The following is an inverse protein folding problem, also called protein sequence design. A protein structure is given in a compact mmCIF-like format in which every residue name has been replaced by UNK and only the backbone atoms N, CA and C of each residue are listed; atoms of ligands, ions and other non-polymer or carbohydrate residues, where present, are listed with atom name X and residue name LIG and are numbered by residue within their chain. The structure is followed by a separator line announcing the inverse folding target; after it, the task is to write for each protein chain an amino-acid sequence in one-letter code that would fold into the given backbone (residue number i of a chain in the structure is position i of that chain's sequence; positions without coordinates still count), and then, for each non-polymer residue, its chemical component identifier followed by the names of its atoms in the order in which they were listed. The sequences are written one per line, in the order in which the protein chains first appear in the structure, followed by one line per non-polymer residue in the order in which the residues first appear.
data_IF_059560144978
#
_entry.id   IF_059560144978
#
_cell.length_a   1.000
_cell.length_b   1.000
_cell.length_c   1.000
_cell.angle_alpha   90.00
_cell.angle_beta   90.00
_cell.angle_gamma   90.00
#
_symmetry.space_group_name_H-M   'P 1'
#
loop_
_entity.id
_entity.type
_entity.pdbx_description
1 polymer ?
#
# COMPACT_ATOMS: atom_id res chain seq x y z
N UNK A 1 -23.21 39.67 -17.64
CA UNK A 1 -22.53 40.51 -16.56
C UNK A 1 -22.69 38.98 -16.49
N UNK A 2 -20.68 38.39 -16.56
CA UNK A 2 -20.62 37.09 -16.22
C UNK A 2 -19.83 37.49 -14.82
N UNK A 3 -20.93 36.48 -13.76
CA UNK A 3 -20.60 35.97 -12.64
C UNK A 3 -18.79 35.36 -12.54
N UNK A 4 -18.11 36.10 -11.98
CA UNK A 4 -16.28 36.22 -11.66
C UNK A 4 -17.19 34.50 -10.86
N UNK A 5 -17.15 33.08 -11.18
CA UNK A 5 -17.39 32.05 -10.29
C UNK A 5 -15.80 31.87 -10.25
N UNK A 6 -14.65 32.54 -8.99
CA UNK A 6 -13.82 32.47 -8.80
C UNK A 6 -13.90 30.60 -8.21
N UNK A 7 -13.08 29.54 -9.28
CA UNK A 7 -13.90 28.03 -8.28
C UNK A 7 -12.89 28.11 -7.23
N UNK A 8 -13.65 28.03 -5.93
CA UNK A 8 -12.77 27.95 -4.78
C UNK A 8 -12.63 26.62 -4.43
N UNK A 9 -11.24 27.04 -3.46
CA UNK A 9 -10.14 25.75 -3.96
C UNK A 9 -11.19 24.63 -2.89
N UNK A 10 -10.91 23.21 -3.24
CA UNK A 10 -11.71 22.30 -2.08
C UNK A 10 -10.94 22.40 -0.61
N UNK A 11 -11.54 22.84 0.12
CA UNK A 11 -10.74 22.64 1.71
C UNK A 11 -11.02 21.19 1.90
N UNK A 12 -10.09 20.28 1.75
CA UNK A 12 -9.23 18.90 2.18
C UNK A 12 -8.44 18.92 3.74
N UNK A 13 -9.35 18.22 4.38
CA UNK A 13 -9.18 18.05 6.02
C UNK A 13 -8.54 16.53 5.92
N UNK A 14 -7.85 16.15 6.91
CA UNK A 14 -7.21 14.95 6.82
C UNK A 14 -7.17 14.69 8.30
N UNK A 15 -7.90 13.41 8.67
CA UNK A 15 -7.90 12.95 10.21
C UNK A 15 -7.11 11.59 10.16
N UNK A 16 -6.00 11.53 10.79
CA UNK A 16 -5.79 10.34 11.17
C UNK A 16 -6.55 9.32 12.00
N UNK A 17 -6.42 7.92 11.62
CA UNK A 17 -7.56 7.22 12.12
C UNK A 17 -5.90 6.08 13.31
N UNK A 18 -7.06 6.30 14.78
CA UNK A 18 -5.74 5.61 15.33
C UNK A 18 -6.91 3.98 15.20
N UNK A 19 -5.47 3.36 14.88
CA UNK A 19 -5.48 1.77 14.42
C UNK A 19 -5.96 1.10 15.62
N UNK A 20 -7.18 1.29 15.95
CA UNK A 20 -7.95 0.34 17.24
C UNK A 20 -8.11 -1.08 16.73
N UNK A 21 -6.97 -1.27 15.56
CA UNK A 21 -7.15 -3.09 15.34
C UNK A 21 -6.74 -4.01 16.01
N UNK A 22 -7.49 -4.71 16.53
CA UNK A 22 -7.25 -5.78 17.22
C UNK A 22 -7.23 -7.20 16.06
N UNK A 23 -6.16 -7.62 15.94
CA UNK A 23 -5.58 -8.58 14.46
C UNK A 23 -6.37 -9.59 15.59
N UNK A 24 -7.41 -10.12 14.48
CA UNK A 24 -8.50 -11.31 15.10
C UNK A 24 -7.31 -12.47 14.40
N UNK A 25 -6.29 -13.00 14.48
CA UNK A 25 -5.29 -13.50 13.43
C UNK A 25 -3.67 -13.69 13.79
N UNK A 26 -3.21 -14.22 14.03
CA UNK A 26 -1.54 -14.99 14.50
C UNK A 26 -1.01 -13.89 13.73
N UNK A 27 -0.62 -12.39 13.75
CA UNK A 27 0.63 -11.81 13.44
C UNK A 27 1.30 -11.28 14.23
N UNK A 28 2.37 -12.84 14.89
CA UNK A 28 3.24 -11.99 15.13
C UNK A 28 4.05 -11.28 14.98
N UNK A 29 4.35 -10.13 15.55
CA UNK A 29 5.79 -8.75 14.88
C UNK A 29 6.55 -9.50 15.10
N UNK A 30 7.40 -10.01 14.07
CA UNK A 30 9.28 -9.87 13.92
C UNK A 30 9.60 -9.03 13.91
N UNK A 31 10.11 -8.35 15.42
CA UNK A 31 11.43 -7.59 15.50
C UNK A 31 12.30 -7.33 14.68
N UNK A 32 12.20 -7.56 13.68
CA UNK A 32 13.65 -7.18 12.68
C UNK A 32 14.39 -5.46 12.97
N UNK A 33 14.83 -5.29 14.14
CA UNK A 33 15.82 -4.23 14.51
C UNK A 33 16.74 -4.80 14.77
N UNK A 34 17.89 -5.04 13.32
CA UNK A 34 19.49 -5.46 13.65
C UNK A 34 20.34 -5.21 12.72
N UNK A 35 20.13 -4.17 11.90
CA UNK A 35 21.17 -4.02 10.63
C UNK A 35 21.68 -2.39 10.50
N UNK A 36 23.22 -2.86 10.99
CA UNK A 36 24.00 -1.96 11.62
C UNK A 36 23.96 -1.15 9.67
N UNK A 37 24.05 0.17 9.89
CA UNK A 37 24.12 1.09 9.12
C UNK A 37 25.61 1.10 8.74
N UNK A 38 26.30 0.71 7.70
CA UNK A 38 28.20 0.95 7.52
C UNK A 38 27.98 2.06 6.59
N UNK A 39 28.11 3.57 7.66
CA UNK A 39 28.63 4.70 6.60
C UNK A 39 29.96 4.72 6.11
N UNK A 40 29.59 4.48 4.43
CA UNK A 40 30.72 4.53 3.38
C UNK A 40 31.07 5.84 2.82
N UNK A 41 32.12 6.25 3.25
CA UNK A 41 32.59 8.02 3.24
C UNK A 41 32.79 8.22 1.63
N UNK A 42 32.49 9.09 1.54
CA UNK A 42 32.47 9.68 0.16
C UNK A 42 34.32 9.97 -0.32
N UNK A 43 34.83 10.14 -1.12
CA UNK A 43 36.33 10.75 -1.83
C UNK A 43 35.82 10.96 -3.61
N UNK A 44 36.22 12.18 -3.48
CA UNK A 44 36.07 13.15 -4.52
C UNK A 44 36.92 12.92 -5.90
N UNK A 45 36.18 13.29 -6.96
CA UNK A 45 36.93 13.90 -7.91
C UNK A 45 38.46 13.92 -8.37
N UNK A 46 38.77 13.63 -9.16
CA UNK A 46 39.79 14.30 -10.44
C UNK A 46 39.92 13.53 -11.67
N UNK A 47 40.33 14.63 -12.89
CA UNK A 47 40.14 14.17 -13.94
C UNK A 47 41.52 13.29 -14.46
N UNK A 48 41.26 12.82 -15.87
CA UNK A 48 42.21 12.62 -16.86
C UNK A 48 41.86 12.01 -17.86
N UNK A 49 42.19 13.30 -19.31
CA UNK A 49 42.19 13.08 -21.06
C UNK A 49 42.61 11.55 -20.70
N UNK A 50 41.76 11.26 -22.52
CA UNK A 50 42.40 10.18 -22.75
C UNK A 50 41.21 9.64 -24.12
N UNK A 51 41.65 10.19 -25.39
CA UNK A 51 41.16 9.43 -26.44
C UNK A 51 42.95 9.04 -26.83
N UNK A 52 42.90 8.24 -27.91
CA UNK A 52 42.21 7.31 -29.53
C UNK A 52 41.88 6.53 -29.68
N UNK A 53 41.40 6.54 -30.82
CA UNK A 53 40.92 5.75 -31.83
C UNK A 53 41.16 4.49 -31.89
N UNK A 54 40.18 3.81 -33.38
CA UNK A 54 40.85 2.23 -33.64
C UNK A 54 39.56 1.15 -33.11
N UNK A 55 38.67 0.53 -34.19
CA UNK A 55 38.68 0.63 -35.15
C UNK A 55 38.85 -1.22 -35.11
N UNK A 56 37.50 -1.97 -35.19
CA UNK A 56 37.67 -3.35 -35.67
C UNK A 56 36.19 -3.42 -36.02
N UNK A 57 35.72 -3.62 -37.41
CA UNK A 57 34.99 -4.62 -37.94
C UNK A 57 34.81 -6.37 -37.34
N UNK A 58 33.68 -6.57 -37.79
CA UNK A 58 33.10 -7.87 -37.86
C UNK A 58 33.47 -9.36 -37.17
N UNK A 59 32.38 -10.55 -37.09
CA UNK A 59 31.43 -10.51 -38.39
C UNK A 59 30.63 -11.31 -37.04
N UNK A 60 29.43 -11.46 -38.17
CA UNK A 60 28.25 -12.34 -38.55
C UNK A 60 28.87 -13.91 -38.13
N UNK A 61 28.41 -14.62 -37.36
CA UNK A 61 28.22 -16.01 -37.62
C UNK A 61 27.09 -16.27 -36.50
N UNK A 62 25.98 -17.15 -36.48
CA UNK A 62 25.60 -18.35 -37.82
C UNK A 62 25.53 -19.64 -36.96
N UNK A 63 24.25 -20.27 -37.13
CA UNK A 63 23.55 -21.59 -36.64
C UNK A 63 23.95 -21.92 -34.99
N UNK A 64 23.27 -23.38 -35.08
CA UNK A 64 22.14 -23.94 -35.26
C UNK A 64 21.31 -24.07 -34.54
N UNK A 65 20.15 -24.41 -35.02
CA UNK A 65 18.45 -25.13 -34.29
C UNK A 65 19.20 -26.67 -34.76
N UNK A 66 19.14 -27.44 -34.20
CA UNK A 66 19.24 -28.75 -33.63
C UNK A 66 18.82 -29.46 -32.19
N UNK A 67 17.50 -30.42 -32.44
CA UNK A 67 17.69 -31.33 -31.39
C UNK A 67 17.60 -30.93 -29.89
N UNK A 68 16.02 -31.25 -29.22
CA UNK A 68 15.37 -32.65 -29.09
C UNK A 68 14.05 -32.20 -28.47
N UNK A 69 12.73 -33.05 -29.14
CA UNK A 69 11.83 -33.77 -28.88
C UNK A 69 12.13 -35.49 -27.85
N UNK A 70 12.00 -35.14 -26.96
CA UNK A 70 11.96 -35.84 -25.83
C UNK A 70 11.57 -35.78 -24.49
N UNK A 71 9.92 -36.05 -24.02
CA UNK A 71 9.71 -37.85 -23.98
C UNK A 71 7.93 -37.32 -23.73
N UNK A 72 7.26 -37.40 -25.09
CA UNK A 72 6.41 -38.39 -24.22
C UNK A 72 6.09 -39.16 -23.69
N UNK A 73 4.92 -39.77 -22.75
CA UNK A 73 4.64 -40.87 -21.96
C UNK A 73 5.08 -41.19 -20.42
N UNK A 74 4.43 -40.67 -19.69
CA UNK A 74 3.76 -41.30 -18.75
C UNK A 74 2.32 -40.94 -17.77
N UNK A 75 1.44 -41.19 -17.92
CA UNK A 75 1.31 -42.74 -18.07
C UNK A 75 1.22 -42.89 -16.17
N UNK A 76 0.04 -42.46 -15.42
CA UNK A 76 0.43 -42.68 -14.04
C UNK A 76 -1.21 -42.59 -13.54
N UNK A 77 -1.99 -43.44 -13.70
CA UNK A 77 -3.04 -43.33 -12.84
C UNK A 77 -2.79 -43.90 -11.77
N UNK A 78 -3.01 -43.24 -10.35
CA UNK A 78 -3.18 -43.46 -8.94
C UNK A 78 -4.40 -42.75 -8.61
N UNK A 79 -5.31 -43.69 -8.10
CA UNK A 79 -5.73 -43.29 -7.38
C UNK A 79 -5.55 -44.30 -6.15
N UNK A 80 -5.74 -43.56 -4.52
CA UNK A 80 -5.95 -44.47 -4.16
C UNK A 80 -6.99 -43.82 -2.94
N UNK A 81 -8.34 -44.42 -3.03
CA UNK A 81 -8.97 -45.25 -1.68
C UNK A 81 -9.70 -44.31 -0.43
N UNK A 82 -10.90 -44.39 -1.33
CA UNK A 82 -11.91 -44.36 0.16
C UNK A 82 -11.50 -44.92 1.36
N UNK A 83 -11.23 -44.54 2.26
CA UNK A 83 -11.48 -45.32 3.82
C UNK A 83 -11.33 -44.48 4.99
N UNK A 84 -11.89 -43.67 5.23
CA UNK A 84 -12.64 -44.12 7.14
C UNK A 84 -13.51 -43.07 7.65
N UNK A 85 -15.11 -43.52 7.60
CA UNK A 85 -15.52 -43.17 8.35
C UNK A 85 -15.08 -43.02 9.69
N UNK A 86 -15.31 -41.46 10.55
CA UNK A 86 -15.09 -41.25 11.71
C UNK A 86 -16.01 -40.55 11.86
N UNK A 87 -17.11 -40.61 12.61
CA UNK A 87 -18.08 -39.76 13.15
C UNK A 87 -17.68 -39.35 14.66
N UNK A 88 -17.30 -38.45 15.17
CA UNK A 88 -17.11 -38.08 16.79
C UNK A 88 -18.33 -38.38 17.19
N UNK A 89 -18.31 -39.09 18.15
CA UNK A 89 -19.35 -39.29 19.33
C UNK A 89 -20.14 -37.46 19.84
N UNK A 90 -21.34 -37.73 19.57
CA UNK A 90 -21.41 -36.14 20.21
C UNK A 90 -21.76 -36.48 21.57
N UNK A 91 -20.63 -35.55 22.73
CA UNK A 91 -20.84 -35.61 24.38
C UNK A 91 -22.75 -35.59 24.52
N UNK A 92 -23.53 -36.04 25.21
CA UNK A 92 -24.77 -35.55 25.78
C UNK A 92 -24.31 -34.61 26.59
N UNK A 93 -25.25 -33.43 27.24
CA UNK A 93 -25.29 -32.89 28.40
C UNK A 93 -24.37 -31.66 28.32
N UNK A 94 -24.91 -30.19 28.05
CA UNK A 94 -24.95 -29.02 28.27
C UNK A 94 -26.19 -28.18 27.50
N UNK A 95 -26.63 -28.19 29.53
CA UNK A 95 -28.14 -26.99 28.78
C UNK A 95 -28.31 -25.79 28.86
N UNK A 96 -28.82 -25.64 27.16
CA UNK A 96 -28.72 -24.04 26.73
C UNK A 96 -29.10 -23.17 27.94
N UNK A 97 -28.00 -22.64 28.31
CA UNK A 97 -28.42 -21.64 28.81
C UNK A 97 -28.49 -20.30 27.59
N UNK A 98 -29.79 -20.24 27.31
CA UNK A 98 -30.48 -19.74 26.62
C UNK A 98 -29.92 -17.52 26.89
N UNK A 99 -28.73 -17.55 26.64
CA UNK A 99 -28.09 -16.22 26.45
C UNK A 99 -29.02 -15.14 25.59
N UNK A 100 -29.75 -14.37 26.23
CA UNK A 100 -30.61 -13.25 25.42
C UNK A 100 -29.74 -12.35 24.82
N UNK A 101 -29.31 -13.26 23.23
CA UNK A 101 -28.65 -12.11 22.49
C UNK A 101 -29.29 -11.45 21.86
N UNK A 102 -29.00 -10.09 22.80
CA UNK A 102 -29.23 -8.89 22.74
C UNK A 102 -28.96 -8.67 21.30
N UNK A 103 -29.76 -8.54 20.76
CA UNK A 103 -29.61 -8.42 18.98
C UNK A 103 -28.77 -6.52 18.75
N UNK A 104 -27.70 -7.01 18.73
CA UNK A 104 -26.64 -5.72 18.30
C UNK A 104 -27.49 -4.47 17.61
N UNK A 105 -27.99 -3.74 18.53
CA UNK A 105 -29.21 -2.23 17.76
C UNK A 105 -28.21 -2.05 16.42
N UNK A 106 -28.72 -2.16 15.66
CA UNK A 106 -27.61 -1.61 14.32
C UNK A 106 -28.09 -0.21 15.01
N UNK A 107 -26.90 0.53 15.07
CA UNK A 107 -27.10 2.01 15.51
C UNK A 107 -27.68 2.25 13.86
N UNK A 108 -28.66 3.25 13.72
CA UNK A 108 -29.33 3.46 12.40
C UNK A 108 -28.30 4.67 12.40
N UNK A 109 -27.42 4.79 11.54
CA UNK A 109 -26.63 5.77 11.24
C UNK A 109 -27.05 7.16 11.00
N UNK A 110 -26.71 7.74 11.60
CA UNK A 110 -26.73 9.10 12.52
C UNK A 110 -27.00 9.91 11.45
N UNK A 111 -27.72 11.35 11.27
CA UNK A 111 -27.81 11.83 9.63
C UNK A 111 -26.51 12.32 9.41
N UNK A 112 -26.48 12.49 8.35
CA UNK A 112 -24.71 13.04 7.93
C UNK A 112 -24.55 14.65 7.95
N UNK A 113 -23.53 14.78 8.57
CA UNK A 113 -22.86 15.87 9.10
C UNK A 113 -23.24 16.88 8.15
N UNK A 114 -23.89 17.99 8.08
CA UNK A 114 -24.65 19.25 7.29
C UNK A 114 -23.32 19.64 6.51
N UNK A 115 -21.75 19.73 6.82
CA UNK A 115 -20.86 20.20 6.48
C UNK A 115 -19.92 19.15 5.64
N UNK A 116 -20.11 18.13 5.24
CA UNK A 116 -19.28 17.25 4.86
C UNK A 116 -19.62 17.00 3.19
N UNK A 117 -18.62 17.60 2.15
CA UNK A 117 -19.18 17.14 1.16
C UNK A 117 -19.12 15.65 0.43
N UNK A 118 -17.52 15.40 1.15
CA UNK A 118 -17.30 14.04 0.84
C UNK A 118 -16.02 13.22 1.71
N UNK A 119 -15.89 12.05 1.87
CA UNK A 119 -14.60 11.15 2.82
C UNK A 119 -13.88 10.10 2.19
N UNK A 120 -13.57 9.78 1.94
CA UNK A 120 -12.53 8.70 1.57
C UNK A 120 -11.37 8.23 2.31
N UNK A 121 -11.54 6.73 2.46
CA UNK A 121 -10.06 5.83 3.48
C UNK A 121 -9.25 5.81 2.49
N UNK A 122 -8.30 6.70 3.24
CA UNK A 122 -6.94 6.60 3.09
C UNK A 122 -6.06 5.52 3.34
N UNK A 123 -5.52 4.28 2.74
CA UNK A 123 -5.01 2.95 3.58
C UNK A 123 -3.41 3.65 2.65
N UNK A 124 -2.30 2.63 3.51
CA UNK A 124 -1.22 2.72 3.15
C UNK A 124 -0.35 1.87 3.86
N UNK A 125 0.18 0.70 2.87
CA UNK A 125 0.86 -0.59 3.50
C UNK A 125 2.08 -0.94 2.62
N UNK A 126 2.97 -2.14 3.04
CA UNK A 126 3.81 -2.45 2.54
C UNK A 126 3.61 -3.46 1.61
N UNK A 127 4.08 -3.73 0.50
CA UNK A 127 4.20 -4.51 -0.75
C UNK A 127 5.60 -4.67 -1.84
N UNK A 128 5.13 -5.30 -2.75
CA UNK A 128 6.34 -5.85 -3.33
C UNK A 128 6.03 -5.76 -4.79
N UNK A 129 7.28 -5.31 -5.71
CA UNK A 129 7.11 -4.82 -7.05
C UNK A 129 8.42 -5.93 -7.25
N UNK A 130 7.73 -6.87 -8.70
CA UNK A 130 8.97 -7.74 -9.07
C UNK A 130 9.46 -7.22 -10.62
N UNK A 131 10.82 -7.44 -10.37
CA UNK A 131 11.46 -7.15 -11.79
C UNK A 131 10.67 -8.01 -12.89
N UNK A 132 11.48 -7.74 -14.35
CA UNK A 132 11.04 -8.57 -15.18
C UNK A 132 11.45 -10.46 -15.07
N UNK A 133 12.75 -10.01 -14.53
CA UNK A 133 12.99 -11.77 -14.29
C UNK A 133 12.51 -12.59 -13.03
N UNK A 134 11.23 -11.04 -12.66
CA UNK A 134 10.54 -11.86 -11.37
C UNK A 134 11.35 -11.82 -9.88
N UNK A 135 12.53 -11.48 -9.52
CA UNK A 135 13.02 -10.74 -8.23
C UNK A 135 12.15 -10.10 -7.62
N UNK A 136 12.16 -9.99 -5.99
CA UNK A 136 11.79 -8.65 -5.84
C UNK A 136 12.73 -7.60 -6.23
N UNK A 137 11.79 -6.29 -6.38
CA UNK A 137 12.98 -4.51 -6.15
C UNK A 137 13.54 -4.39 -5.36
N UNK A 138 14.69 -3.94 -4.72
CA UNK A 138 15.68 -3.79 -3.64
C UNK A 138 14.98 -3.18 -2.69
N UNK A 139 13.91 -2.74 -2.95
CA UNK A 139 12.82 -1.97 -1.85
C UNK A 139 11.74 -2.15 -1.70
N UNK A 140 11.42 -2.59 -0.45
CA UNK A 140 9.31 -2.67 -0.56
C UNK A 140 8.99 -1.56 -0.95
N UNK A 141 8.06 -1.70 -1.88
CA UNK A 141 7.04 -0.67 -2.43
C UNK A 141 5.73 0.30 -1.22
N UNK A 142 5.43 1.13 -1.26
CA UNK A 142 4.12 1.70 -0.94
C UNK A 142 3.38 1.57 -1.44
N UNK A 143 2.33 1.01 -0.99
CA UNK A 143 0.85 0.82 -1.47
C UNK A 143 -0.16 1.61 -0.59
N UNK A 144 -0.60 2.46 -2.17
CA UNK A 144 -1.45 3.32 -1.12
C UNK A 144 -2.58 3.71 -2.22
N UNK A 145 -3.81 3.82 -1.46
CA UNK A 145 -5.49 3.66 -2.03
C UNK A 145 -5.46 5.14 -2.56
N UNK A 146 -5.78 5.29 -3.70
CA UNK A 146 -6.28 6.18 -4.83
C UNK A 146 -8.11 6.42 -4.67
N UNK A 147 -8.20 7.24 -4.08
CA UNK A 147 -9.93 8.14 -3.60
C UNK A 147 -10.72 7.81 -5.06
N UNK A 148 -11.76 6.95 -5.12
CA UNK A 148 -13.08 6.91 -5.90
C UNK A 148 -13.26 8.54 -6.51
N UNK A 149 -13.42 9.27 -5.43
CA UNK A 149 -13.77 11.22 -5.82
C UNK A 149 -12.48 11.66 -6.39
N UNK A 150 -12.75 11.72 -7.59
CA UNK A 150 -11.21 12.76 -8.04
C UNK A 150 -11.28 13.81 -7.07
N UNK A 151 -12.10 14.72 -6.30
CA UNK A 151 -11.75 15.78 -5.89
C UNK A 151 -10.91 15.04 -4.62
N UNK A 152 -10.86 14.04 -3.71
CA UNK A 152 -9.96 13.55 -2.43
C UNK A 152 -8.70 12.73 -3.36
N UNK A 153 -8.72 12.68 -4.34
CA UNK A 153 -7.22 12.54 -5.26
C UNK A 153 -6.23 13.82 -5.23
N UNK A 154 -4.90 12.89 -3.84
CA UNK A 154 -4.06 14.10 -3.62
C UNK A 154 -2.92 13.53 -4.05
N UNK A 155 -2.72 12.49 -4.60
CA UNK A 155 -1.96 11.99 -5.54
C UNK A 155 -2.08 13.29 -7.23
N UNK A 156 -0.75 13.24 -7.63
CA UNK A 156 -0.45 13.95 -9.18
C UNK A 156 -0.43 13.20 -9.89
N UNK A 157 -1.00 13.01 -11.34
CA UNK A 157 -0.81 11.97 -12.16
C UNK A 157 0.22 12.48 -13.08
N UNK A 158 0.89 11.93 -13.58
CA UNK A 158 2.26 12.67 -14.34
C UNK A 158 1.96 11.91 -15.61
N UNK A 159 1.56 10.76 -15.65
CA UNK A 159 1.43 10.45 -17.44
C UNK A 159 0.28 9.41 -17.22
N UNK A 160 -0.44 9.15 -18.43
CA UNK A 160 -1.46 7.92 -18.72
C UNK A 160 -2.83 8.50 -17.99
N UNK A 161 -3.42 7.88 -17.35
CA UNK A 161 -4.84 8.05 -16.69
C UNK A 161 -5.04 7.23 -15.52
N UNK A 162 -6.13 7.90 -14.40
CA UNK A 162 -6.32 7.12 -13.49
C UNK A 162 -6.83 5.71 -13.64
N UNK A 163 -6.91 5.02 -13.02
CA UNK A 163 -7.32 3.07 -12.40
C UNK A 163 -8.73 3.77 -13.15
N UNK A 164 -9.67 2.65 -14.02
CA UNK A 164 -10.95 2.36 -13.77
C UNK A 164 -11.22 0.94 -13.48
N UNK A 165 -10.06 -0.01 -13.19
CA UNK A 165 -10.87 -1.24 -12.69
C UNK A 165 -9.50 -1.52 -11.47
N UNK A 166 -10.55 -2.36 -10.97
CA UNK A 166 -9.32 -3.11 -9.41
C UNK A 166 -8.00 -3.51 -10.06
N UNK A 167 -7.86 -4.04 -11.49
CA UNK A 167 -6.77 -4.84 -12.00
C UNK A 167 -5.74 -3.59 -12.63
N UNK A 168 -6.25 -2.39 -12.10
CA UNK A 168 -5.18 -1.51 -13.05
C UNK A 168 -4.59 -0.45 -11.58
N UNK A 169 -3.15 -0.36 -12.01
CA UNK A 169 -2.18 0.62 -10.48
C UNK A 169 -1.58 1.46 -11.44
N UNK A 170 -1.47 2.50 -10.67
CA UNK A 170 -0.56 3.87 -10.86
C UNK A 170 0.86 3.22 -10.25
N UNK A 171 2.38 3.71 -10.58
CA UNK A 171 3.57 3.10 -10.24
C UNK A 171 4.07 4.97 -9.90
N UNK A 172 4.29 5.52 -8.90
CA UNK A 172 5.48 6.47 -8.74
C UNK A 172 6.53 6.46 -10.17
N UNK A 173 6.87 7.82 -11.28
CA UNK A 173 7.87 8.22 -12.19
C UNK A 173 8.99 7.13 -12.26
N UNK A 174 9.75 7.38 -10.58
CA UNK A 174 11.24 6.70 -11.15
C UNK A 174 10.98 5.59 -11.04
N UNK A 175 9.59 4.06 -10.24
CA UNK A 175 9.86 3.54 -10.18
C UNK A 175 8.96 2.64 -11.56
N UNK A 176 8.48 3.24 -11.97
CA UNK A 176 8.07 2.57 -13.49
C UNK A 176 9.17 2.81 -14.31
N UNK A 177 10.25 3.76 -14.34
CA UNK A 177 11.15 3.94 -15.23
C UNK A 177 12.47 2.70 -14.80
N UNK A 178 12.54 2.44 -13.50
CA UNK A 178 13.43 1.17 -12.90
C UNK A 178 13.02 0.05 -13.20
N UNK A 179 11.76 -0.09 -13.62
CA UNK A 179 11.47 -1.43 -14.35
C UNK A 179 11.23 -1.68 -15.74
N UNK A 180 11.17 -0.78 -16.29
CA UNK A 180 11.18 0.07 -18.01
C UNK A 180 9.54 -0.52 -18.28
N UNK A 181 8.73 0.26 -17.29
CA UNK A 181 7.22 0.13 -17.56
C UNK A 181 6.97 1.43 -18.06
N UNK A 182 6.01 1.91 -18.93
CA UNK A 182 5.03 2.56 -19.21
C UNK A 182 3.26 2.21 -19.25
N UNK A 183 2.35 3.61 -19.13
CA UNK A 183 1.15 3.05 -19.07
C UNK A 183 0.79 2.35 -19.96
N UNK A 184 -0.12 1.32 -20.21
CA UNK A 184 -0.37 0.44 -21.04
C UNK A 184 0.38 -0.87 -20.58
N UNK A 185 1.45 -0.76 -19.95
CA UNK A 185 2.53 -2.46 -20.01
C UNK A 185 1.42 -3.21 -18.38
N UNK A 186 2.09 -4.78 -18.71
CA UNK A 186 1.49 -5.12 -17.90
C UNK A 186 2.90 -5.37 -16.33
N UNK A 187 2.93 -5.06 -15.44
CA UNK A 187 3.53 -5.14 -13.81
C UNK A 187 2.88 -6.31 -13.30
N UNK A 188 4.16 -6.56 -12.77
CA UNK A 188 4.01 -7.74 -11.75
C UNK A 188 4.21 -7.54 -10.25
N UNK A 189 3.70 -8.11 -9.78
CA UNK A 189 2.94 -7.54 -7.97
C UNK A 189 3.43 -8.39 -7.19
N UNK A 190 3.85 -8.92 -6.22
CA UNK A 190 3.47 -10.22 -4.84
C UNK A 190 2.01 -9.38 -4.42
N UNK A 191 1.11 -10.13 -4.41
CA UNK A 191 0.37 -10.11 -3.59
C UNK A 191 -0.15 -10.28 -1.92
N UNK A 192 -0.66 -9.96 -1.15
CA UNK A 192 -0.36 -9.87 0.16
C UNK A 192 -0.83 -11.34 0.53
N UNK A 193 -1.24 -12.51 -0.27
CA UNK A 193 -0.74 -14.06 0.54
C UNK A 193 -0.07 -14.51 -0.11
N UNK A 194 1.27 -13.78 -0.87
CA UNK A 194 2.56 -14.20 -1.08
C UNK A 194 2.61 -14.33 -2.57
N UNK A 195 1.06 -14.78 -3.37
CA UNK A 195 1.00 -15.00 -4.91
C UNK A 195 2.02 -14.15 -5.48
N UNK A 196 2.25 -14.42 -6.75
CA UNK A 196 2.45 -13.60 -7.66
C UNK A 196 1.03 -12.77 -8.94
N UNK A 197 1.18 -11.97 -8.41
CA UNK A 197 -0.12 -11.58 -9.78
C UNK A 197 0.50 -10.20 -10.95
N UNK A 198 -0.25 -10.24 -12.33
CA UNK A 198 -0.08 -9.26 -13.02
C UNK A 198 -1.18 -8.04 -12.75
N UNK A 199 -1.00 -6.79 -12.59
CA UNK A 199 -1.75 -5.44 -13.10
C UNK A 199 -1.53 -4.66 -14.18
N UNK A 200 -2.06 -4.26 -14.55
CA UNK A 200 -1.94 -3.32 -16.00
C UNK A 200 -1.35 -1.73 -15.05
N UNK A 201 -0.61 -1.45 -15.89
CA UNK A 201 -0.37 -0.01 -15.38
C UNK A 201 -1.11 1.03 -16.05
N UNK A 202 -1.97 1.65 -15.52
CA UNK A 202 -2.52 2.84 -16.49
C UNK A 202 -2.09 4.21 -16.68
N UNK A 203 -1.09 4.62 -15.51
CA UNK A 203 -0.45 5.76 -15.85
C UNK A 203 0.92 5.71 -14.50
N UNK A 204 1.38 7.08 -14.48
CA UNK A 204 2.70 7.28 -13.45
C UNK A 204 2.12 7.99 -12.76
N UNK A 205 2.82 8.29 -11.61
CA UNK A 205 2.56 9.51 -10.09
C UNK A 205 3.95 10.60 -10.44
N UNK A 206 3.33 11.71 -10.44
CA UNK A 206 4.37 12.91 -9.71
C UNK A 206 4.85 12.82 -8.64
N UNK A 207 6.62 12.02 -7.86
CA UNK A 207 6.83 12.37 -6.48
C UNK A 207 5.93 13.50 -5.86
N UNK A 208 6.10 15.29 -6.71
CA UNK A 208 5.62 16.20 -5.76
C UNK A 208 4.20 15.95 -5.05
N UNK A 209 3.29 15.15 -5.86
CA UNK A 209 2.26 14.77 -4.65
C UNK A 209 2.10 14.64 -3.83
N UNK A 210 3.23 13.47 -3.07
CA UNK A 210 3.41 12.97 -2.05
C UNK A 210 4.79 12.89 -1.75
N UNK A 211 5.24 14.19 -1.17
CA UNK A 211 6.36 14.27 -0.93
C UNK A 211 7.11 13.41 0.29
N UNK A 212 6.16 12.79 1.54
CA UNK A 212 6.55 12.02 2.10
C UNK A 212 6.86 10.46 1.93
N UNK A 213 6.41 10.28 0.48
CA UNK A 213 7.01 9.05 0.08
C UNK A 213 8.24 8.75 -1.23
N UNK A 214 8.89 10.36 -1.19
CA UNK A 214 9.79 10.37 -2.14
C UNK A 214 11.02 9.69 -1.74
N UNK A 215 11.34 9.18 -2.87
CA UNK A 215 12.85 8.07 -2.78
C UNK A 215 12.39 6.84 -2.37
N UNK A 216 10.99 6.36 -2.18
CA UNK A 216 10.94 5.00 -2.06
C UNK A 216 9.85 4.76 -3.20
N UNK A 217 9.61 3.25 -3.58
CA UNK A 217 8.89 2.77 -4.65
C UNK A 217 7.26 3.20 -4.08
N UNK A 218 6.56 3.46 -5.60
CA UNK A 218 4.90 3.74 -4.94
C UNK A 218 4.22 3.02 -5.69
N UNK A 219 3.26 2.19 -4.97
CA UNK A 219 2.15 1.58 -6.15
C UNK A 219 1.12 1.96 -5.63
N UNK A 220 0.25 2.39 -6.30
CA UNK A 220 -0.98 3.48 -6.06
C UNK A 220 -2.44 2.43 -6.73
N UNK A 221 -3.27 1.86 -5.80
CA UNK A 221 -4.30 0.97 -6.48
C UNK A 221 -5.73 1.68 -6.29
N UNK A 222 -6.51 1.47 -6.63
CA UNK A 222 -8.10 1.70 -6.33
C UNK A 222 -8.08 1.52 -4.53
N UNK A 223 -9.23 2.60 -4.59
CA UNK A 223 -9.60 2.28 -3.19
C UNK A 223 -10.59 0.84 -2.84
N UNK A 224 -10.22 0.62 -1.75
CA UNK A 224 -10.42 -0.91 -0.98
C UNK A 224 -9.47 -1.87 -1.66
N UNK A 225 -8.68 -1.86 -2.84
CA UNK A 225 -7.64 -2.96 -3.01
C UNK A 225 -6.37 -3.19 -2.40
N UNK A 226 -6.17 -2.27 -1.52
CA UNK A 226 -5.03 -2.07 -0.45
C UNK A 226 -4.48 -3.62 -0.17
N UNK A 227 -5.78 -4.06 0.70
CA UNK A 227 -5.34 -5.64 1.26
C UNK A 227 -5.25 -6.36 0.20
N UNK A 228 -5.25 -6.65 -0.99
CA UNK A 228 -4.86 -7.35 -2.05
C UNK A 228 -3.27 -7.08 -2.26
N UNK A 229 -2.56 -6.33 -2.42
CA UNK A 229 -1.18 -5.84 -2.80
C UNK A 229 -0.57 -5.72 -1.19
N UNK A 230 -0.88 -5.38 -0.44
CA UNK A 230 -0.14 -4.84 1.24
C UNK A 230 -0.02 -5.95 1.84
N UNK A 231 1.19 -6.57 1.90
CA UNK A 231 1.38 -7.63 2.85
C UNK A 231 1.23 -7.04 4.79
N UNK A 232 1.41 -5.94 4.42
CA UNK A 232 0.60 -5.41 5.94
C UNK A 232 0.28 -3.62 5.87
N UNK A 233 -0.75 -3.80 6.19
CA UNK A 233 -1.34 -2.00 6.49
C UNK A 233 -0.88 -1.64 7.29
N UNK A 234 -0.26 -0.18 7.27
CA UNK A 234 0.19 0.52 8.37
C UNK A 234 0.37 1.74 8.45
N UNK A 235 -1.15 2.67 8.01
CA UNK A 235 -1.70 3.35 8.29
C UNK A 235 -3.06 3.60 7.70
N UNK A 236 -3.97 4.41 8.01
CA UNK A 236 -5.30 4.85 7.69
C UNK A 236 -5.56 5.95 7.98
N UNK A 237 -6.07 6.72 7.45
CA UNK A 237 -6.15 8.06 7.22
C UNK A 237 -8.11 8.38 6.48
N UNK A 238 -8.56 9.08 7.34
CA UNK A 238 -10.23 9.70 6.38
C UNK A 238 -9.37 11.00 5.84
N UNK A 239 -9.38 11.25 4.80
CA UNK A 239 -9.60 12.48 4.10
C UNK A 239 -11.44 12.57 3.85
N UNK A 240 -11.10 13.92 4.32
CA UNK A 240 -12.75 14.59 4.35
C UNK A 240 -12.61 16.12 3.34
N UNK A 241 -13.27 15.72 2.39
CA UNK A 241 -13.85 17.35 1.78
C UNK A 241 -15.42 18.08 2.51
N UNK A 242 -14.50 19.33 2.81
CA UNK A 242 -16.08 19.76 3.21
C UNK A 242 -16.38 20.73 2.12
N UNK A 243 -18.21 21.13 2.20
CA UNK A 243 -18.99 21.91 2.01
C UNK A 243 -18.43 22.88 1.27
N UNK A 244 -18.10 24.16 0.47
CA UNK A 244 -17.74 25.42 0.17
C UNK A 244 -18.13 26.54 1.43
N UNK A 245 -19.69 26.05 1.94
CA UNK A 245 -19.88 26.88 3.15
C UNK A 245 -20.16 26.40 4.21
N UNK A 246 -19.53 25.27 4.21
CA UNK A 246 -19.10 24.28 5.90
C UNK A 246 -18.33 25.48 6.26
N UNK A 247 -18.64 26.02 7.81
CA UNK A 247 -18.05 26.25 8.99
C UNK A 247 -16.63 25.88 8.72
N UNK A 248 -15.83 27.13 9.23
CA UNK A 248 -14.27 26.88 9.40
C UNK A 248 -14.31 25.40 10.60
N UNK A 249 -13.62 24.50 10.89
CA UNK A 249 -13.09 23.77 11.50
C UNK A 249 -12.66 24.57 13.00
N UNK A 250 -13.07 24.49 13.95
CA UNK A 250 -12.81 25.48 15.14
C UNK A 250 -11.23 24.65 15.03
N UNK A 251 -9.64 26.03 15.57
CA UNK A 251 -8.97 25.77 15.39
C UNK A 251 -8.42 24.40 16.70
N UNK A 252 -7.37 23.99 16.12
CA UNK A 252 -7.21 22.76 16.96
C UNK A 252 -6.89 23.09 18.74
N UNK A 253 -7.71 22.94 19.88
CA UNK A 253 -7.12 22.99 21.05
C UNK A 253 -5.89 22.84 20.96
N UNK A 254 -4.75 23.63 21.09
CA UNK A 254 -3.49 23.67 21.69
C UNK A 254 -3.89 22.84 23.57
N UNK A 255 -3.77 21.73 23.24
CA UNK A 255 -3.42 20.67 24.05
C UNK A 255 -2.79 21.57 25.49
N UNK A 256 -3.67 22.25 26.49
CA UNK A 256 -2.74 23.01 27.61
C UNK A 256 -1.61 21.96 28.08
N UNK A 257 -0.28 22.79 28.14
CA UNK A 257 0.94 21.52 28.30
C UNK A 257 0.46 21.16 29.85
N UNK A 258 0.70 19.98 30.18
CA UNK A 258 0.39 19.19 31.71
C UNK A 258 1.11 19.86 32.41
N UNK A 259 -0.42 20.58 33.16
CA UNK A 259 0.10 20.96 34.44
C UNK A 259 1.27 20.86 35.00
N UNK A 260 2.13 21.63 35.31
CA UNK A 260 3.53 21.02 35.82
C UNK A 260 2.92 20.59 37.27
N UNK A 261 3.13 19.02 37.61
CA UNK A 261 2.77 17.92 38.53
C UNK A 261 3.34 19.24 39.97
N UNK A 262 2.40 19.75 40.37
CA UNK A 262 2.59 19.74 42.07
C UNK A 262 3.48 19.23 42.87
N UNK A 263 5.24 20.23 42.67
CA UNK A 263 6.19 19.58 43.24
C UNK A 263 6.12 19.08 44.83
N UNK A 264 4.76 19.25 45.81
CA UNK A 264 4.64 18.96 47.19
C UNK A 264 4.64 17.50 46.94
N UNK A 265 4.77 16.40 46.35
CA UNK A 265 4.36 14.81 46.82
C UNK A 265 5.90 14.33 46.16
N UNK A 266 6.66 15.18 47.30
CA UNK A 266 7.75 14.15 47.44
C UNK A 266 8.02 13.56 48.67
N UNK A 267 7.79 11.96 49.12
CA UNK A 267 8.05 10.80 49.95
C UNK A 267 8.40 11.49 50.87
N UNK A 268 8.31 11.63 52.50
CA UNK A 268 9.07 11.99 52.94
C UNK A 268 10.23 10.87 53.59
N UNK A 269 11.78 11.51 53.55
CA UNK A 269 12.61 10.44 54.30
C UNK A 269 12.34 10.50 55.50
N UNK A 270 12.14 9.10 56.38
CA UNK A 270 12.26 8.67 58.05
C UNK A 270 13.64 8.94 58.13
N UNK A 271 13.98 9.10 59.47
CA UNK A 271 15.22 8.80 60.09
C UNK A 271 15.70 8.01 60.20
#
# INVERSE_FOLDING_TARGET
MPTDRRDAVPRLVHIPLTARHRCSGACEPRNDDDVPIHRGRAARAAAATARPERGRDRPRSGLPDRLRQRERRAGGLLQPDRRRRGRPRRPPGHQARRRRRTRPRHRRPGPADPGVAGAALRQTGRGELLAADGQPLDDAATVTAIAADPALRWQLLKDGRWPAGPDEVLLDADTAARIDAAPGSDVRLTRADGTAATARLAGTLDGRGAPSLAGHPVLAVPDGTVGRYATAVTAARLDVRLRPDAPAPPPPRRSAPPSAADPRSAPGRSP
#
